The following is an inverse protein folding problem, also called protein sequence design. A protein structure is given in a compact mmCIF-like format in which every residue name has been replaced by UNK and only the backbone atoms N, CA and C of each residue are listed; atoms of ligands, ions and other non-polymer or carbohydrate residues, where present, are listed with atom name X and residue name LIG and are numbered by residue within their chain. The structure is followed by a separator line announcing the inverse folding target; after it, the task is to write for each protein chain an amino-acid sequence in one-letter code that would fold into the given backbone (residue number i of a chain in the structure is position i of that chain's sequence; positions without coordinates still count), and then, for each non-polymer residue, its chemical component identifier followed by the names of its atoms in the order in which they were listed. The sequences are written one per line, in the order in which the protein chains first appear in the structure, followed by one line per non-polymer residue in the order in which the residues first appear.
data_IF_444978241871
#
_entry.id   IF_444978241871
#
_cell.length_a   1.000
_cell.length_b   1.000
_cell.length_c   1.000
_cell.angle_alpha   90.00
_cell.angle_beta   90.00
_cell.angle_gamma   90.00
#
_symmetry.space_group_name_H-M   'P 1'
#
loop_
_entity.id
_entity.type
_entity.pdbx_description
1 polymer ?
#
# COMPACT_ATOMS: atom_id res chain seq x y z
N UNK A 1 0.41 -12.61 14.94
CA UNK A 1 1.16 -12.23 14.27
C UNK A 1 1.42 -10.82 13.69
N UNK A 2 0.98 -9.92 13.38
CA UNK A 2 0.38 -8.79 12.46
C UNK A 2 1.90 -7.93 12.64
N UNK A 3 2.65 -7.46 11.62
CA UNK A 3 3.90 -6.81 11.30
C UNK A 3 5.10 -6.91 12.22
N UNK A 4 6.00 -7.50 12.75
CA UNK A 4 7.16 -7.04 12.96
C UNK A 4 8.23 -7.26 12.14
N UNK A 5 8.53 -7.29 10.79
CA UNK A 5 8.90 -7.01 9.48
C UNK A 5 9.97 -5.58 9.47
N UNK A 6 9.76 -4.63 9.95
CA UNK A 6 10.55 -4.05 9.70
C UNK A 6 9.37 -2.75 8.95
N UNK A 7 8.21 -3.79 8.24
CA UNK A 7 7.04 -2.61 7.50
C UNK A 7 6.32 -1.69 8.46
N UNK A 8 7.31 -0.80 9.20
CA UNK A 8 6.01 0.30 9.81
C UNK A 8 6.15 2.28 9.31
N UNK A 9 5.21 2.86 9.82
CA UNK A 9 5.30 4.05 9.15
C UNK A 9 6.14 4.66 10.14
N UNK A 10 6.47 6.04 9.83
CA UNK A 10 7.09 7.59 10.86
C UNK A 10 6.25 7.38 12.43
N UNK A 11 7.45 7.50 13.07
CA UNK A 11 6.55 8.04 14.67
C UNK A 11 5.69 8.95 14.41
N UNK A 12 4.73 8.22 15.19
CA UNK A 12 3.40 9.26 15.57
C UNK A 12 3.72 9.98 16.62
N UNK A 13 4.07 11.27 16.26
CA UNK A 13 3.59 12.59 17.19
C UNK A 13 2.46 13.15 17.61
N UNK A 14 1.36 12.69 16.79
CA UNK A 14 0.09 13.42 17.18
C UNK A 14 -0.58 12.45 18.04
N UNK A 15 -1.15 13.35 18.75
CA UNK A 15 -1.95 13.07 19.53
C UNK A 15 -3.74 12.55 19.07
N UNK A 16 -4.14 11.61 19.15
CA UNK A 16 -5.51 10.96 18.88
C UNK A 16 -6.45 12.39 18.82
N UNK A 17 -6.91 12.19 17.84
CA UNK A 17 -8.26 13.54 18.04
C UNK A 17 -8.94 12.43 18.76
N UNK A 18 -10.19 13.64 19.32
CA UNK A 18 -11.63 13.32 19.85
C UNK A 18 -12.39 12.47 19.06
N UNK A 19 -12.62 12.76 18.22
CA UNK A 19 -13.81 12.01 16.99
C UNK A 19 -13.07 10.55 16.62
N UNK A 20 -11.38 10.43 16.99
CA UNK A 20 -11.36 9.24 16.87
C UNK A 20 -11.18 7.85 17.64
N UNK A 21 -12.06 8.75 19.18
CA UNK A 21 -12.05 7.80 20.42
C UNK A 21 -12.56 6.13 20.57
N UNK A 22 -13.29 6.04 19.11
CA UNK A 22 -14.14 5.05 18.77
C UNK A 22 -12.93 3.53 18.19
N UNK A 23 -11.84 4.02 17.73
CA UNK A 23 -10.59 3.95 17.12
C UNK A 23 -9.87 3.23 18.63
N UNK A 24 -9.19 1.97 18.50
CA UNK A 24 -8.16 1.51 19.50
C UNK A 24 -6.94 1.63 19.67
N UNK A 25 -5.87 2.44 20.62
CA UNK A 25 -4.89 2.79 20.90
C UNK A 25 -3.88 2.40 19.58
N UNK A 26 -3.96 0.94 19.60
CA UNK A 26 -3.03 0.34 18.60
C UNK A 26 -3.21 0.34 17.03
N UNK A 27 -4.36 0.94 16.86
CA UNK A 27 -4.37 1.67 15.45
C UNK A 27 -4.51 2.49 14.96
N UNK A 28 -4.03 3.47 15.81
CA UNK A 28 -3.49 4.87 15.73
C UNK A 28 -2.34 5.25 15.76
N UNK A 29 -1.26 4.42 17.00
CA UNK A 29 -0.30 4.65 17.24
C UNK A 29 0.32 2.60 17.64
N UNK A 30 0.98 2.38 16.84
CA UNK A 30 1.51 1.16 17.76
C UNK A 30 3.32 1.14 18.06
N UNK A 31 3.36 0.33 18.91
CA UNK A 31 5.46 0.34 19.33
C UNK A 31 5.32 -1.00 18.81
N UNK A 32 4.47 -1.81 17.53
CA UNK A 32 5.39 -3.08 17.31
C UNK A 32 5.79 -4.00 18.15
N UNK A 33 5.23 -4.59 19.80
CA UNK A 33 5.59 -5.34 20.26
C UNK A 33 6.12 -6.90 20.06
N UNK A 34 6.64 -7.78 20.49
CA UNK A 34 7.42 -8.69 19.96
C UNK A 34 7.48 -8.67 18.41
N UNK A 35 8.02 -7.48 17.76
CA UNK A 35 8.19 -7.81 16.70
C UNK A 35 9.73 -9.05 16.28
N UNK A 36 9.53 -9.11 15.07
CA UNK A 36 10.54 -10.44 14.40
C UNK A 36 11.89 -10.09 14.30
N UNK A 37 11.87 -8.77 13.62
CA UNK A 37 13.37 -8.12 13.73
C UNK A 37 14.13 -7.56 15.28
N UNK A 38 13.56 -7.82 16.06
CA UNK A 38 14.01 -7.53 17.81
C UNK A 38 14.19 -5.87 17.56
N UNK A 39 13.48 -4.97 16.73
CA UNK A 39 14.09 -3.68 17.04
C UNK A 39 13.63 -2.72 18.38
N UNK A 40 14.60 -1.82 18.91
CA UNK A 40 13.83 -1.03 19.73
C UNK A 40 14.48 -1.40 20.78
N UNK A 41 13.81 -1.39 21.92
CA UNK A 41 14.18 -1.73 23.36
C UNK A 41 13.15 -3.02 24.16
N UNK A 42 14.12 -3.73 24.79
CA UNK A 42 13.99 -4.72 25.35
C UNK A 42 12.27 -4.64 26.20
N UNK A 43 11.06 -5.10 26.11
CA UNK A 43 10.14 -5.18 26.90
C UNK A 43 10.93 -5.67 28.59
N UNK A 44 9.90 -4.64 29.24
CA UNK A 44 10.12 -5.19 31.11
C UNK A 44 10.00 -6.75 31.32
N UNK A 45 10.30 -7.43 31.75
CA UNK A 45 10.10 -8.95 32.02
C UNK A 45 10.10 -10.02 31.04
N UNK A 46 10.48 -9.76 29.95
CA UNK A 46 9.96 -11.13 28.82
C UNK A 46 11.71 -11.24 28.51
N UNK A 47 11.53 -12.81 28.54
CA UNK A 47 12.92 -13.08 28.42
C UNK A 47 12.68 -14.09 26.86
N UNK A 48 13.57 -14.41 25.79
CA UNK A 48 13.68 -15.49 24.57
C UNK A 48 13.79 -14.56 23.41
N UNK A 49 13.36 -15.10 22.40
CA UNK A 49 13.03 -14.55 20.95
C UNK A 49 11.88 -13.70 21.07
N UNK A 50 11.98 -12.57 20.34
CA UNK A 50 10.77 -11.20 20.24
C UNK A 50 10.59 -10.62 21.51
N UNK A 51 11.24 -10.35 21.92
CA UNK A 51 11.15 -9.46 23.24
C UNK A 51 11.05 -7.95 23.04
N UNK A 52 11.33 -7.30 21.78
CA UNK A 52 11.37 -6.04 21.80
C UNK A 52 10.23 -5.32 21.32
N UNK A 53 10.41 -4.12 21.45
CA UNK A 53 9.21 -2.88 20.79
C UNK A 53 10.07 -1.88 20.37
N UNK A 54 9.12 -1.21 19.53
CA UNK A 54 9.98 0.54 19.62
C UNK A 54 9.88 1.43 20.43
N UNK A 55 10.59 2.07 20.80
CA UNK A 55 10.53 2.83 21.79
C UNK A 55 9.19 4.03 21.61
N UNK A 56 8.79 4.36 20.63
CA UNK A 56 8.50 5.57 20.32
C UNK A 56 6.98 4.64 19.40
N UNK A 57 5.53 5.12 19.58
CA UNK A 57 4.22 4.54 18.57
C UNK A 57 5.18 4.73 17.64
N UNK A 58 4.64 4.50 16.16
CA UNK A 58 4.27 4.68 14.78
C UNK A 58 3.63 3.96 14.33
N UNK A 59 3.02 4.92 12.97
CA UNK A 59 2.28 4.75 12.22
C UNK A 59 1.72 3.50 12.19
N UNK A 60 0.78 2.67 12.27
CA UNK A 60 0.63 1.27 11.52
C UNK A 60 0.20 1.07 9.90
N UNK A 61 1.22 1.73 9.55
CA UNK A 61 1.46 0.94 7.70
C UNK A 61 0.82 -0.34 7.66
N UNK A 62 1.07 -1.64 8.44
CA UNK A 62 0.13 -2.89 7.78
C UNK A 62 -1.33 -2.75 7.94
N UNK A 63 -1.97 -2.14 9.00
CA UNK A 63 -3.36 -1.48 9.10
C UNK A 63 -3.79 -0.85 7.70
N UNK A 64 -3.21 -0.10 7.46
CA UNK A 64 -3.46 0.71 6.19
C UNK A 64 -3.32 0.13 4.81
N UNK A 65 -2.36 -1.00 4.93
CA UNK A 65 -2.44 -1.68 3.28
C UNK A 65 -3.73 -2.66 3.57
N UNK A 66 -4.28 -3.21 4.61
CA UNK A 66 -5.26 -4.44 4.98
C UNK A 66 -6.13 -3.29 4.27
N UNK A 67 -6.50 -2.11 4.74
CA UNK A 67 -7.93 -1.07 4.65
C UNK A 67 -8.08 -0.91 3.22
N UNK A 68 -6.84 -0.43 2.72
CA UNK A 68 -6.95 -0.15 1.23
C UNK A 68 -7.02 -1.14 0.16
N UNK A 69 -6.38 -2.02 0.58
CA UNK A 69 -6.15 -3.42 -0.19
C UNK A 69 -8.15 -3.78 -0.02
N UNK A 70 -8.61 -3.86 0.82
CA UNK A 70 -9.96 -4.57 1.05
C UNK A 70 -10.85 -3.15 0.21
N UNK A 71 -10.04 -1.86 0.30
CA UNK A 71 -11.14 -0.90 -0.44
C UNK A 71 -11.14 -1.04 -2.11
N UNK A 72 -9.94 -1.12 -2.38
CA UNK A 72 -9.58 -1.67 -3.41
C UNK A 72 -10.44 -3.07 -4.13
N UNK A 73 -10.04 -3.98 -3.25
CA UNK A 73 -11.86 -5.01 -3.79
C UNK A 73 -12.75 -4.83 -3.95
N UNK A 74 -12.96 -4.44 -2.55
CA UNK A 74 -14.49 -3.89 -2.97
C UNK A 74 -14.86 -2.43 -4.27
N UNK A 75 -13.91 -1.80 -4.62
CA UNK A 75 -14.21 -0.91 -5.33
C UNK A 75 -13.94 -1.66 -6.82
N UNK A 76 -13.12 -2.87 -6.86
CA UNK A 76 -13.04 -3.59 -8.18
C UNK A 76 -14.35 -4.16 -8.82
N UNK A 77 -15.11 -5.11 -6.97
CA UNK A 77 -16.33 -5.89 -7.35
C UNK A 77 -17.38 -5.04 -7.30
N UNK A 78 -17.50 -4.16 -7.07
CA UNK A 78 -18.86 -3.14 -7.47
C UNK A 78 -18.52 -2.55 -8.93
N UNK A 79 -17.52 -2.48 -9.99
CA UNK A 79 -17.45 -2.01 -10.59
C UNK A 79 -17.37 -3.37 -11.72
N UNK A 80 -17.19 -4.77 -11.78
CA UNK A 80 -17.01 -5.83 -12.02
C UNK A 80 -17.66 -5.68 -13.08
N UNK A 81 -19.14 -5.50 -13.03
CA UNK A 81 -20.44 -5.46 -14.34
C UNK A 81 -20.60 -4.62 -14.96
N UNK A 82 -19.98 -3.31 -14.79
CA UNK A 82 -19.83 -2.29 -15.73
C UNK A 82 -18.43 -2.93 -16.90
N UNK A 83 -17.63 -3.36 -16.34
CA UNK A 83 -16.05 -3.66 -17.63
C UNK A 83 -16.52 -4.82 -18.24
N UNK A 84 -16.92 -4.28 -19.60
CA UNK A 84 -17.11 -5.40 -20.47
C UNK A 84 -15.53 -5.58 -21.41
N UNK A 85 -14.74 -4.75 -21.19
CA UNK A 85 -13.57 -5.27 -22.29
C UNK A 85 -12.79 -6.11 -21.32
N UNK A 86 -12.13 -7.26 -21.80
CA UNK A 86 -11.50 -8.30 -21.10
C UNK A 86 -9.92 -7.67 -20.74
N UNK A 87 -9.49 -7.75 -20.04
CA UNK A 87 -8.15 -6.85 -19.64
C UNK A 87 -8.16 -5.68 -18.53
N UNK A 88 -9.05 -5.10 -19.30
CA UNK A 88 -9.40 -3.38 -18.38
C UNK A 88 -9.77 -3.45 -16.66
N UNK A 89 -9.85 -4.84 -15.94
CA UNK A 89 -9.96 -5.22 -14.58
C UNK A 89 -8.82 -5.46 -14.22
N UNK A 90 -7.76 -5.73 -15.00
CA UNK A 90 -6.55 -6.33 -14.20
C UNK A 90 -5.70 -4.95 -14.58
N UNK A 91 -5.87 -3.76 -15.72
CA UNK A 91 -5.31 -2.68 -15.82
C UNK A 91 -5.58 -1.86 -14.91
N UNK A 92 -7.07 -1.46 -14.20
CA UNK A 92 -7.20 -0.92 -13.30
C UNK A 92 -7.06 -1.32 -11.34
N UNK A 93 -6.32 -2.95 -11.58
CA UNK A 93 -5.91 -3.11 -10.87
C UNK A 93 -4.56 -2.85 -10.57
N UNK A 94 -3.78 -2.84 -11.37
CA UNK A 94 -2.05 -2.66 -11.69
C UNK A 94 -2.58 -1.02 -11.32
N UNK A 95 -2.84 -0.02 -11.61
CA UNK A 95 -2.88 1.23 -11.32
C UNK A 95 -3.20 1.27 -10.17
N UNK A 96 -4.53 0.62 -9.10
CA UNK A 96 -4.65 1.12 -8.02
C UNK A 96 -3.35 0.70 -6.92
N UNK A 97 -3.31 -0.66 -7.12
CA UNK A 97 -2.11 -1.36 -5.98
C UNK A 97 -1.06 -0.80 -6.58
N UNK A 98 -0.38 -0.06 -7.30
CA UNK A 98 0.69 0.74 -7.88
C UNK A 98 0.73 2.09 -6.91
N UNK A 99 -0.70 2.97 -6.71
CA UNK A 99 -0.91 3.84 -6.41
C UNK A 99 -1.03 3.81 -4.69
N UNK A 100 -1.32 2.66 -4.28
CA UNK A 100 -1.60 2.37 -2.97
C UNK A 100 0.15 1.98 -2.10
N UNK A 101 0.50 1.52 -3.26
CA UNK A 101 2.19 1.15 -3.06
C UNK A 101 2.92 2.61 -2.71
N UNK A 102 2.61 3.38 -3.60
CA UNK A 102 3.13 4.62 -3.51
C UNK A 102 3.19 5.63 -2.38
N UNK A 103 1.53 5.44 -2.31
CA UNK A 103 0.87 6.57 -0.93
C UNK A 103 1.20 5.75 0.78
N UNK A 104 1.58 4.66 0.79
CA UNK A 104 2.05 3.61 1.98
C UNK A 104 3.70 4.08 2.25
N UNK A 105 4.35 4.15 0.92
CA UNK A 105 5.61 3.95 1.11
C UNK A 105 6.03 5.75 1.45
N UNK A 106 5.44 7.09 1.02
CA UNK A 106 4.77 8.27 1.79
C UNK A 106 5.31 7.98 3.47
N UNK A 107 4.83 7.21 3.74
CA UNK A 107 4.58 6.73 5.45
C UNK A 107 5.22 6.61 5.99
N UNK A 108 5.96 5.31 5.38
CA UNK A 108 7.17 4.37 5.94
C UNK A 108 8.29 4.92 6.36
N UNK A 109 9.30 4.27 7.14
CA UNK A 109 10.77 4.31 7.70
C UNK A 109 11.51 3.49 6.65
N UNK A 110 11.45 3.65 5.15
CA UNK A 110 12.61 3.32 4.66
C UNK A 110 13.57 3.99 4.43
N UNK A 111 14.86 3.17 4.44
CA UNK A 111 16.08 3.99 4.37
C UNK A 111 15.82 4.35 2.25
N UNK A 112 15.96 5.41 1.92
CA UNK A 112 16.36 5.48 1.01
C UNK A 112 17.39 4.92 0.29
N UNK A 113 17.26 4.70 -0.91
CA UNK A 113 18.24 3.76 -1.88
C UNK A 113 18.86 4.98 -2.52
N UNK A 114 20.38 5.62 -2.73
CA UNK A 114 20.94 6.66 -3.18
C UNK A 114 21.31 5.99 -4.31
N UNK A 115 20.98 6.44 -5.86
CA UNK A 115 21.34 6.18 -6.98
C UNK A 115 21.65 7.54 -7.55
N UNK A 116 22.59 8.10 -8.13
CA UNK A 116 22.83 9.35 -8.95
C UNK A 116 21.97 10.30 -8.22
N UNK A 117 22.03 10.68 -6.96
CA UNK A 117 21.92 11.95 -5.95
C UNK A 117 20.42 12.18 -6.04
N UNK A 118 19.44 11.08 -6.60
CA UNK A 118 18.02 11.08 -5.98
C UNK A 118 17.88 9.55 -5.62
N UNK A 119 16.90 10.06 -4.40
CA UNK A 119 16.53 8.97 -3.08
C UNK A 119 15.49 8.49 -4.29
N UNK A 120 15.52 6.88 -4.46
CA UNK A 120 14.24 6.32 -4.43
C UNK A 120 14.30 4.74 -4.07
N UNK A 121 13.14 4.39 -3.50
CA UNK A 121 12.85 3.15 -2.86
C UNK A 121 12.50 1.84 -4.09
N UNK A 122 12.96 0.77 -3.68
CA UNK A 122 12.73 -0.75 -4.64
C UNK A 122 11.10 -0.55 -5.07
N UNK A 123 10.48 -0.34 -3.81
CA UNK A 123 8.96 -0.29 -3.95
C UNK A 123 8.69 0.97 -4.84
N UNK A 124 9.25 1.88 -4.89
CA UNK A 124 8.28 3.18 -5.72
C UNK A 124 8.46 2.95 -7.38
N UNK A 125 10.04 2.49 -7.89
CA UNK A 125 10.02 1.78 -8.78
C UNK A 125 8.61 0.45 -9.30
N UNK A 126 8.65 -0.27 -8.46
CA UNK A 126 7.81 -1.19 -9.13
C UNK A 126 6.39 -0.49 -9.26
N UNK A 127 5.81 -0.01 -7.91
CA UNK A 127 4.71 0.82 -8.43
C UNK A 127 4.75 1.65 -9.69
N UNK A 128 5.72 2.25 -9.56
CA UNK A 128 5.63 3.23 -11.05
C UNK A 128 5.55 2.24 -11.97
N UNK A 129 6.02 1.14 -12.17
CA UNK A 129 6.06 0.32 -13.42
C UNK A 129 4.38 -0.37 -13.56
N UNK A 130 4.20 -0.72 -12.51
CA UNK A 130 2.77 -1.34 -12.37
C UNK A 130 1.71 -0.24 -12.68
N UNK A 131 2.25 1.24 -12.59
CA UNK A 131 0.80 1.98 -12.80
C UNK A 131 0.92 2.61 -14.17
N UNK A 132 2.17 2.68 -14.62
CA UNK A 132 2.22 2.83 -15.86
C UNK A 132 1.87 1.88 -17.01
N UNK A 133 1.97 0.32 -16.73
CA UNK A 133 2.15 -1.06 -17.33
C UNK A 133 0.55 -0.81 -17.51
N UNK A 134 -0.82 -0.30 -16.46
CA UNK A 134 -1.63 -0.60 -15.89
C UNK A 134 -2.50 0.38 -17.14
N UNK A 135 -1.72 1.67 -17.25
CA UNK A 135 -2.10 3.07 -18.12
C UNK A 135 -2.03 2.61 -19.45
N UNK A 136 -0.97 2.10 -19.91
CA UNK A 136 -0.44 1.91 -21.15
C UNK A 136 -1.84 0.61 -21.59
N UNK A 137 -1.56 -0.33 -20.94
CA UNK A 137 -2.69 -1.37 -21.19
C UNK A 137 -3.98 -1.14 -21.40
N UNK A 138 -4.60 -0.11 -20.59
CA UNK A 138 -5.89 0.45 -20.55
C UNK A 138 -5.87 1.80 -22.24
N UNK A 139 -5.09 2.02 -22.09
CA UNK A 139 -5.15 2.75 -23.88
C UNK A 139 -5.21 2.39 -24.92
N UNK A 140 -4.37 0.79 -24.69
CA UNK A 140 -4.07 -0.37 -25.93
C UNK A 140 -5.34 -0.71 -25.96
N UNK A 141 -6.07 -1.12 -24.77
CA UNK A 141 -7.24 -1.67 -24.88
C UNK A 141 -8.39 -0.56 -25.71
N UNK A 142 -8.72 0.12 -24.98
CA UNK A 142 -9.41 0.91 -25.37
C UNK A 142 -9.15 2.09 -27.01
N UNK A 143 -7.97 1.67 -27.37
CA UNK A 143 -7.73 2.02 -28.84
C UNK A 143 -7.92 1.09 -29.92
N UNK A 144 -8.14 -0.26 -29.82
CA UNK A 144 -8.51 -1.39 -29.71
C UNK A 144 -10.28 -1.47 -30.00
N UNK A 145 -10.74 -1.28 -28.89
CA UNK A 145 -11.91 -1.24 -28.90
C UNK A 145 -12.15 0.11 -30.25
N UNK A 146 -12.35 1.16 -30.45
CA UNK A 146 -12.26 2.32 -30.64
C UNK A 146 -12.38 1.66 -32.23
N UNK A 147 -10.97 0.87 -33.15
CA UNK A 147 -10.32 0.78 -34.24
C UNK A 147 -11.74 -0.50 -34.50
N UNK A 148 -11.68 -1.77 -33.49
CA UNK A 148 -12.60 -2.65 -34.29
C UNK A 148 -14.34 -2.06 -34.49
N UNK A 149 -15.38 -1.12 -33.40
CA UNK A 149 -16.04 -0.52 -33.53
C UNK A 149 -16.28 0.01 -35.29
N UNK A 150 -15.08 0.76 -35.92
CA UNK A 150 -15.05 1.69 -36.64
C UNK A 150 -15.36 0.62 -37.98
N UNK A 151 -14.24 -0.22 -38.25
CA UNK A 151 -14.80 -1.63 -39.29
C UNK A 151 -16.15 -1.91 -38.95
N UNK A 152 -16.88 -2.56 -38.24
CA UNK A 152 -18.15 -2.96 -38.15
C UNK A 152 -19.06 -2.29 -38.75
N UNK A 153 -19.26 -0.79 -38.75
CA UNK A 153 -20.05 0.49 -39.32
C UNK A 153 -19.69 0.62 -41.04
N UNK A 154 -18.78 0.15 -41.23
CA UNK A 154 -18.14 0.63 -42.78
C UNK A 154 -18.44 -0.44 -43.69
N UNK A 155 -18.95 -1.90 -43.32
CA UNK A 155 -18.82 -3.26 -44.40
C UNK A 155 -20.25 -3.34 -43.98
#
# INVERSE_FOLDING_TARGET
QLSGDGDWGIVNNHIKPGWLTWLPDWAWSSRFPHNVINAGELIPGCSGNFCFQLPQGVYPTSLYEIVICTLIFAFLWVIRRHLRLDGSMFCIFLMLNGLERLLIEMIRVNPRYHLFNMAFTQAELISFTMVLGGVIGLAVILYRYSAGRSMKISG
#
